data_IF_084719253322
#
_entry.id   IF_084719253322
#
_cell.length_a   1.000
_cell.length_b   1.000
_cell.length_c   1.000
_cell.angle_alpha   90.00
_cell.angle_beta   90.00
_cell.angle_gamma   90.00
#
_symmetry.space_group_name_H-M   'P 1'
#
loop_
_entity.id
_entity.type
_entity.pdbx_description
1 polymer ?
#
# COMPACT_ATOMS: atom_id res chain seq x y z
N UNK A 1 -10.74 11.83 -2.15
CA UNK A 1 -9.33 11.89 -2.14
C UNK A 1 -8.78 13.26 -2.27
N UNK A 2 -9.26 14.51 -2.58
CA UNK A 2 -8.70 15.41 -2.30
C UNK A 2 -8.29 15.82 -0.99
N UNK A 3 -8.95 15.54 -0.02
CA UNK A 3 -9.18 15.83 1.11
C UNK A 3 -8.32 15.31 2.13
N UNK A 4 -7.53 13.57 2.06
CA UNK A 4 -7.06 13.17 2.34
C UNK A 4 -5.61 13.40 2.35
N UNK A 5 -4.56 13.79 3.43
CA UNK A 5 -3.35 13.60 3.90
C UNK A 5 -2.38 12.71 4.11
N UNK A 6 -3.17 11.23 4.61
CA UNK A 6 -2.76 9.76 4.58
C UNK A 6 -3.83 8.87 4.16
N UNK A 7 -3.33 7.72 3.75
CA UNK A 7 -3.83 6.62 3.00
C UNK A 7 -3.41 5.52 3.59
N UNK A 8 -4.29 4.38 4.26
CA UNK A 8 -3.48 3.42 4.96
C UNK A 8 -4.45 2.64 4.25
N UNK A 9 -3.91 1.08 3.66
CA UNK A 9 -4.38 0.18 2.49
C UNK A 9 -4.27 -1.48 3.81
N UNK A 10 -5.54 -1.82 3.76
CA UNK A 10 -5.72 -2.96 5.20
C UNK A 10 -6.45 -4.00 3.85
N UNK A 11 -5.31 -4.71 3.14
CA UNK A 11 -6.44 -5.64 2.71
C UNK A 11 -5.65 -7.35 2.69
N UNK A 12 -5.97 -8.59 2.51
CA UNK A 12 -5.72 -9.81 2.38
C UNK A 12 -4.85 -9.74 1.07
N UNK A 13 -3.40 -10.46 1.63
CA UNK A 13 -2.55 -10.69 0.07
C UNK A 13 -3.33 -11.64 -0.41
N UNK A 14 -3.45 -11.65 -2.17
CA UNK A 14 -3.79 -12.59 -3.10
C UNK A 14 -3.05 -12.77 -4.10
N UNK A 15 -2.50 -13.97 -4.54
CA UNK A 15 -1.56 -13.83 -5.87
C UNK A 15 -0.40 -13.24 -5.72
N UNK A 16 0.28 -12.60 -4.14
CA UNK A 16 1.29 -11.57 -3.88
C UNK A 16 0.72 -10.13 -4.33
N UNK A 17 -0.28 -10.25 -4.37
CA UNK A 17 -1.00 -8.56 -4.68
C UNK A 17 -1.95 -8.27 -4.20
N UNK A 18 -3.10 -7.17 -5.35
CA UNK A 18 -4.15 -6.49 -4.30
C UNK A 18 -5.47 -7.17 -4.59
N UNK A 19 -5.85 -7.72 -4.23
CA UNK A 19 -7.15 -8.38 -3.97
C UNK A 19 -8.14 -7.56 -5.39
N UNK A 20 -8.88 -8.56 -6.49
CA UNK A 20 -9.44 -7.56 -7.49
C UNK A 20 -10.49 -6.36 -6.98
N UNK A 21 -10.72 -6.66 -6.32
CA UNK A 21 -11.27 -4.97 -5.96
C UNK A 21 -10.79 -3.80 -5.42
N UNK A 22 -9.52 -4.13 -4.91
CA UNK A 22 -8.68 -3.34 -4.26
C UNK A 22 -7.84 -2.36 -5.20
N UNK A 23 -7.89 -3.60 -6.38
CA UNK A 23 -6.99 -3.40 -7.67
C UNK A 23 -7.81 -2.35 -8.82
N UNK A 24 -9.41 -2.87 -8.76
CA UNK A 24 -10.47 -1.90 -9.45
C UNK A 24 -10.74 -0.61 -8.80
N UNK A 25 -10.86 -0.71 -7.54
CA UNK A 25 -10.89 0.59 -6.94
C UNK A 25 -9.03 1.56 -7.89
N UNK A 26 -8.24 0.98 -7.51
CA UNK A 26 -6.73 1.93 -7.69
C UNK A 26 -7.23 2.61 -9.63
N UNK A 27 -7.84 1.16 -10.55
CA UNK A 27 -8.01 1.28 -11.88
C UNK A 27 -9.34 2.56 -12.07
N UNK A 28 -10.03 2.40 -11.04
CA UNK A 28 -11.27 4.06 -11.15
C UNK A 28 -11.01 5.03 -10.75
N UNK A 29 -10.48 4.59 -9.69
CA UNK A 29 -10.25 6.32 -8.42
C UNK A 29 -9.27 7.18 -8.95
N UNK A 30 -7.96 6.40 -8.83
CA UNK A 30 -6.54 6.64 -9.41
C UNK A 30 -6.50 7.31 -10.81
N UNK A 31 -7.58 7.94 -11.01
CA UNK A 31 -7.89 8.30 -12.65
C UNK A 31 -7.02 9.46 -12.79
N UNK A 32 -6.63 9.74 -14.11
CA UNK A 32 -6.33 11.21 -14.91
C UNK A 32 -7.29 12.14 -14.99
N UNK A 33 -7.08 13.29 -14.19
CA UNK A 33 -7.35 14.39 -13.65
C UNK A 33 -7.73 14.31 -12.18
N UNK A 34 -7.45 13.19 -11.56
CA UNK A 34 -8.09 13.11 -10.37
C UNK A 34 -6.66 12.79 -9.59
N UNK A 35 -5.86 11.81 -10.05
CA UNK A 35 -4.88 11.41 -9.15
C UNK A 35 -3.41 12.25 -10.09
N UNK A 36 -3.50 12.71 -11.68
CA UNK A 36 -2.59 12.96 -11.90
C UNK A 36 -3.06 13.33 -13.90
N UNK A 37 -1.84 14.32 -14.01
CA UNK A 37 -2.21 14.60 -15.48
C UNK A 37 -1.05 14.17 -16.62
N UNK A 38 -1.47 13.55 -17.14
CA UNK A 38 -0.69 13.14 -18.42
C UNK A 38 -0.61 14.53 -19.62
N UNK A 39 1.29 14.82 -19.57
CA UNK A 39 1.89 16.07 -20.52
C UNK A 39 0.96 15.83 -22.09
N UNK A 40 1.13 16.96 -22.51
CA UNK A 40 0.67 16.94 -24.16
C UNK A 40 2.03 16.57 -24.78
N UNK A 41 2.01 15.38 -25.21
CA UNK A 41 3.46 14.92 -25.92
C UNK A 41 4.28 14.57 -25.14
N UNK A 42 5.48 14.61 -25.18
CA UNK A 42 7.06 13.95 -24.29
C UNK A 42 6.62 14.92 -23.17
N UNK A 43 7.11 14.33 -21.99
CA UNK A 43 6.72 15.20 -20.70
C UNK A 43 6.82 14.01 -19.84
N UNK A 44 6.88 14.55 -18.36
CA UNK A 44 6.54 13.78 -17.33
C UNK A 44 5.16 14.09 -16.56
N UNK A 45 4.13 12.64 -16.26
CA UNK A 45 3.25 12.87 -15.57
C UNK A 45 3.29 13.79 -14.31
N UNK A 46 2.33 14.59 -13.86
CA UNK A 46 2.31 15.56 -12.99
C UNK A 46 1.15 14.81 -12.11
N UNK A 47 1.87 15.12 -10.88
CA UNK A 47 1.09 14.38 -9.92
C UNK A 47 -0.02 15.67 -9.38
N UNK A 48 -0.93 14.94 -8.94
CA UNK A 48 -1.92 15.98 -8.19
C UNK A 48 -2.54 15.32 -6.66
N UNK A 49 -1.48 14.03 -6.20
CA UNK A 49 -1.27 13.91 -4.88
C UNK A 49 -0.73 14.23 -3.83
N UNK A 50 -0.02 15.18 -4.27
CA UNK A 50 1.39 16.16 -3.78
C UNK A 50 0.67 16.25 -2.57
N UNK A 51 -0.91 16.67 -1.57
CA UNK A 51 -0.70 16.76 -0.52
C UNK A 51 -1.00 15.51 0.25
N UNK A 52 -0.99 14.10 -0.19
CA UNK A 52 -0.81 12.78 0.92
C UNK A 52 0.48 12.91 0.91
N UNK A 53 1.06 12.55 2.55
CA UNK A 53 2.00 12.77 3.07
C UNK A 53 2.65 11.81 3.63
N UNK A 54 1.73 10.73 3.89
CA UNK A 54 1.55 9.46 4.52
C UNK A 54 1.13 8.50 3.55
N UNK A 55 1.63 7.16 3.39
CA UNK A 55 0.93 5.82 2.90
C UNK A 55 1.44 4.55 3.31
N UNK A 56 0.50 4.04 4.47
CA UNK A 56 0.87 2.75 5.00
C UNK A 56 0.21 1.58 4.26
N UNK A 57 0.88 0.35 4.58
CA UNK A 57 0.18 -0.84 4.09
C UNK A 57 0.18 -1.85 5.57
N UNK A 58 -0.63 -2.27 5.70
CA UNK A 58 -0.86 -3.66 6.55
C UNK A 58 -1.68 -4.41 5.77
N UNK A 59 -1.31 -5.90 6.38
CA UNK A 59 -1.36 -6.93 5.42
C UNK A 59 -2.00 -8.18 5.68
N UNK A 60 -2.17 -9.15 5.72
CA UNK A 60 -2.07 -10.56 5.80
C UNK A 60 -1.71 -11.71 4.56
N UNK A 61 -0.86 -13.14 4.62
CA UNK A 61 -0.84 -13.52 3.61
C UNK A 61 -0.50 -15.01 3.88
N UNK A 62 -0.90 -15.62 3.59
CA UNK A 62 -0.21 -16.99 3.70
C UNK A 62 0.75 -17.66 3.61
N UNK A 63 1.71 -17.60 2.26
CA UNK A 63 3.20 -17.17 2.02
C UNK A 63 3.94 -17.13 3.59
N UNK A 64 5.52 -17.47 3.56
CA UNK A 64 6.31 -17.19 4.58
C UNK A 64 6.95 -15.96 3.79
N UNK A 65 7.56 -15.37 4.71
CA UNK A 65 7.93 -14.03 4.41
C UNK A 65 9.53 -14.37 3.43
N UNK A 66 9.86 -14.93 3.64
CA UNK A 66 11.25 -15.19 2.83
C UNK A 66 10.38 -15.65 1.54
N UNK A 67 9.88 -16.21 1.08
CA UNK A 67 8.94 -16.85 -0.42
C UNK A 67 8.44 -15.31 -0.72
N UNK A 68 7.86 -14.62 0.15
CA UNK A 68 7.31 -13.39 -0.76
C UNK A 68 8.44 -12.32 -0.93
N UNK A 69 9.30 -12.07 0.19
CA UNK A 69 10.62 -11.48 -0.85
C UNK A 69 11.26 -12.23 -2.32
N UNK A 70 11.21 -13.22 -2.40
CA UNK A 70 11.75 -13.59 -3.41
C UNK A 70 11.16 -13.61 -4.68
N UNK A 71 9.44 -13.79 -4.55
CA UNK A 71 8.35 -12.99 -5.15
C UNK A 71 8.75 -11.64 -5.05
N UNK A 72 9.06 -11.06 -4.64
CA UNK A 72 9.60 -9.47 -4.71
C UNK A 72 8.44 -8.30 -4.29
N UNK A 73 7.76 -8.85 -3.30
CA UNK A 73 6.34 -8.26 -3.03
C UNK A 73 5.84 -7.19 -3.80
N UNK A 74 5.13 -7.84 -4.84
CA UNK A 74 4.34 -7.20 -5.64
C UNK A 74 3.25 -6.10 -5.30
N UNK A 75 2.47 -6.39 -3.98
CA UNK A 75 1.53 -5.64 -3.58
C UNK A 75 1.79 -4.30 -3.04
N UNK A 76 3.16 -4.82 -2.14
CA UNK A 76 4.17 -3.74 -1.59
C UNK A 76 4.59 -2.85 -2.78
N UNK A 77 5.17 -3.19 -3.95
CA UNK A 77 5.80 -1.97 -4.48
C UNK A 77 4.39 -1.55 -5.72
N UNK A 78 3.41 -1.93 -5.75
CA UNK A 78 2.51 -1.46 -6.37
C UNK A 78 2.12 -0.39 -5.31
N UNK A 79 1.81 -0.19 -4.15
CA UNK A 79 1.29 0.93 -3.27
C UNK A 79 2.58 1.53 -3.28
N UNK A 80 3.48 1.04 -2.70
CA UNK A 80 4.78 1.87 -1.77
C UNK A 80 5.91 2.52 -2.84
N UNK A 81 5.96 1.90 -4.39
CA UNK A 81 6.76 2.57 -4.98
C UNK A 81 5.88 3.36 -6.07
N UNK A 82 4.90 2.54 -7.10
CA UNK A 82 4.21 2.90 -8.05
C UNK A 82 2.66 3.89 -7.81
N UNK A 83 1.97 3.52 -6.57
CA UNK A 83 1.09 4.69 -5.98
C UNK A 83 1.80 6.17 -5.66
N UNK A 84 2.71 5.91 -4.17
CA UNK A 84 3.42 6.62 -3.94
C UNK A 84 3.83 7.46 -4.59
N UNK A 85 4.46 6.82 -5.90
CA UNK A 85 5.61 7.74 -6.72
C UNK A 85 4.23 9.40 -7.28
N UNK A 86 3.32 9.13 -7.17
CA UNK A 86 2.48 10.35 -7.37
C UNK A 86 2.05 11.15 -5.86
N UNK A 87 2.57 11.16 -4.82
CA UNK A 87 2.39 11.64 -3.55
C UNK A 87 3.39 12.59 -3.19
N UNK A 88 3.57 13.52 -1.96
CA UNK A 88 4.63 14.30 -1.87
C UNK A 88 5.74 13.77 -1.35
N UNK A 89 7.03 14.38 -1.93
CA UNK A 89 8.00 14.28 -2.41
C UNK A 89 8.88 12.97 -1.16
N UNK A 90 8.57 13.48 0.32
CA UNK A 90 9.06 12.88 1.21
C UNK A 90 7.60 12.54 2.34
N UNK A 91 6.73 11.30 1.25
CA UNK A 91 5.87 10.59 1.46
C UNK A 91 6.44 9.21 2.43
N UNK A 92 6.15 9.79 3.93
CA UNK A 92 6.62 8.38 4.87
C UNK A 92 5.67 7.42 4.47
N UNK A 93 6.32 6.18 4.29
CA UNK A 93 5.63 4.88 4.22
C UNK A 93 5.84 3.87 5.40
N UNK A 94 5.49 3.03 5.55
CA UNK A 94 5.14 1.72 6.22
C UNK A 94 4.89 0.45 5.74
N UNK A 95 5.17 -1.03 5.69
CA UNK A 95 4.73 -2.20 5.54
C UNK A 95 4.38 -3.05 6.42
N UNK A 96 3.02 -3.39 7.10
CA UNK A 96 3.27 -4.53 7.92
C UNK A 96 2.13 -5.74 7.59
N UNK A 97 2.89 -6.95 7.10
CA UNK A 97 2.32 -8.08 7.14
C UNK A 97 2.38 -9.16 8.00
N UNK A 98 0.98 -9.82 8.22
CA UNK A 98 0.99 -10.77 9.32
C UNK A 98 1.02 -12.44 8.01
N UNK A 99 2.43 -12.97 7.92
CA UNK A 99 2.49 -14.11 7.00
C UNK A 99 2.26 -15.08 7.60
N UNK A 100 1.94 -16.52 6.99
CA UNK A 100 1.46 -17.57 7.80
C UNK A 100 -0.07 -17.99 8.13
N UNK A 101 -0.89 -16.73 7.29
CA UNK A 101 -1.87 -16.91 7.95
C UNK A 101 -2.94 -18.24 8.12
N UNK A 102 -2.27 -19.43 7.25
CA UNK A 102 -3.17 -20.73 7.28
C UNK A 102 -2.74 -21.43 8.70
N UNK A 103 -1.53 -20.73 9.12
CA UNK A 103 -1.09 -20.85 10.52
C UNK A 103 -1.02 -20.37 11.58
N UNK A 104 -1.95 -19.52 11.64
CA UNK A 104 -2.03 -18.24 12.91
C UNK A 104 -2.57 -18.91 13.78
N UNK A 105 -2.22 -18.36 15.01
CA UNK A 105 -2.50 -18.44 16.57
C UNK A 105 -3.23 -17.40 16.91
N UNK A 106 -3.98 -17.18 17.94
CA UNK A 106 -4.58 -16.11 18.77
C UNK A 106 -3.11 -15.46 18.81
N UNK A 107 -2.12 -15.74 19.39
CA UNK A 107 -0.64 -15.10 20.00
C UNK A 107 -0.13 -14.14 18.83
N UNK A 108 -0.04 -15.35 18.10
CA UNK A 108 0.96 -14.25 16.54
C UNK A 108 -0.23 -13.40 16.27
N UNK A 109 -1.51 -13.56 16.18
CA UNK A 109 -2.39 -12.18 15.76
C UNK A 109 -1.94 -11.24 17.30
N UNK A 110 -2.61 -11.42 18.16
CA UNK A 110 -2.39 -10.18 19.40
C UNK A 110 -1.08 -9.35 19.39
N UNK A 111 0.22 -10.27 18.81
CA UNK A 111 1.53 -9.87 18.54
C UNK A 111 1.57 -8.94 17.10
N UNK A 112 0.84 -9.58 16.07
CA UNK A 112 0.79 -8.50 14.99
C UNK A 112 -0.08 -6.83 15.16
N UNK A 113 -1.15 -7.07 15.74
CA UNK A 113 -1.83 -6.21 16.44
C UNK A 113 -1.04 -5.07 17.43
N UNK A 114 -0.86 -6.10 18.06
CA UNK A 114 0.16 -4.99 19.25
C UNK A 114 1.31 -4.09 18.21
N UNK A 115 2.12 -4.81 17.24
CA UNK A 115 3.19 -3.78 15.92
C UNK A 115 2.50 -2.97 15.13
N UNK A 116 0.80 -3.52 14.93
CA UNK A 116 0.28 -2.45 13.98
C UNK A 116 -0.20 -0.83 15.04
N UNK A 117 -0.83 -1.23 16.21
CA UNK A 117 -0.87 -0.32 16.99
C UNK A 117 0.08 0.79 17.13
N UNK A 118 1.60 0.26 17.94
CA UNK A 118 3.04 0.90 17.88
C UNK A 118 3.66 1.31 16.39
N UNK A 119 2.91 0.97 15.52
CA UNK A 119 3.41 1.68 14.45
C UNK A 119 2.87 2.99 13.90
N UNK A 120 1.41 2.78 14.20
CA UNK A 120 0.57 3.98 13.75
C UNK A 120 0.74 5.07 15.05
N UNK A 121 0.77 4.69 16.43
CA UNK A 121 0.90 5.81 17.11
C UNK A 121 2.04 6.44 17.07
N UNK A 122 3.13 6.21 16.14
CA UNK A 122 4.31 7.18 16.00
C UNK A 122 4.30 7.17 14.41
N UNK A 123 3.47 7.40 13.54
CA UNK A 123 3.71 7.13 12.11
C UNK A 123 2.85 8.79 11.56
#
# INVERSE_FOLDING_TARGET
>A
LMWAEAILFVYPTWWYGLPAMLKGWLDRVWATDVAFQLPNGKGRIKSLMRHVTKVGVITTCGAPTWWSVVVGQPGRKTILRGMRALCATRCRTFFLAHYLMDSSTPRSRAAFLAKVRAKLERF
#
